data_IF_726955952213
#
_entry.id   IF_726955952213
#
_cell.length_a   1.000
_cell.length_b   1.000
_cell.length_c   1.000
_cell.angle_alpha   90.00
_cell.angle_beta   90.00
_cell.angle_gamma   90.00
#
_symmetry.space_group_name_H-M   'P 1'
#
loop_
_entity.id
_entity.type
_entity.pdbx_description
1 polymer ?
#
# COMPACT_ATOMS: atom_id res chain seq x y z
N UNK A 1 -0.96 2.11 6.08
CA UNK A 1 -1.23 0.78 6.38
C UNK A 1 -0.06 0.46 7.10
N UNK A 2 0.75 -0.30 5.68
CA UNK A 2 1.82 -1.40 5.30
C UNK A 2 2.85 -0.76 6.13
N UNK A 3 3.46 0.83 6.32
CA UNK A 3 4.62 1.23 6.58
C UNK A 3 3.81 1.64 8.32
N UNK A 4 2.67 1.79 8.28
CA UNK A 4 2.55 2.18 9.74
C UNK A 4 2.46 0.88 10.71
N UNK A 5 2.13 -0.62 10.43
CA UNK A 5 1.92 -1.62 10.71
C UNK A 5 3.11 -2.04 12.01
N UNK A 6 2.30 -2.74 13.29
CA UNK A 6 4.03 -3.74 13.74
C UNK A 6 4.49 -4.66 13.03
N UNK A 7 4.64 -5.24 12.05
CA UNK A 7 5.26 -5.99 11.13
C UNK A 7 6.21 -5.21 10.37
N UNK A 8 7.41 -5.96 10.23
CA UNK A 8 8.71 -5.97 8.98
C UNK A 8 7.64 -5.50 7.79
N UNK A 9 7.47 -4.09 7.07
CA UNK A 9 7.52 -3.97 5.76
C UNK A 9 8.09 -4.90 4.84
N UNK A 10 7.35 -4.69 3.87
CA UNK A 10 8.24 -5.19 2.73
C UNK A 10 7.13 -4.57 0.96
N UNK A 11 8.08 -3.77 0.46
CA UNK A 11 7.48 -3.39 -0.32
C UNK A 11 7.76 -4.01 -1.96
N UNK A 12 6.82 -4.07 -2.79
CA UNK A 12 7.07 -4.32 -4.05
C UNK A 12 8.09 -2.91 -4.37
N UNK A 13 8.98 -3.57 -5.67
CA UNK A 13 9.51 -2.61 -6.56
C UNK A 13 8.72 -1.28 -7.46
N UNK A 14 8.33 -0.42 -7.35
CA UNK A 14 7.89 0.65 -7.84
C UNK A 14 6.55 0.83 -7.59
N UNK A 15 5.75 -0.20 -6.45
CA UNK A 15 4.66 0.52 -5.51
C UNK A 15 4.94 1.67 -4.45
N UNK A 16 6.02 2.20 -4.59
CA UNK A 16 6.37 3.50 -3.81
C UNK A 16 5.65 4.77 -4.61
N UNK A 17 5.73 4.69 -6.04
CA UNK A 17 5.11 5.61 -6.82
C UNK A 17 3.84 5.52 -7.80
N UNK A 18 3.72 3.89 -7.29
CA UNK A 18 2.26 3.44 -8.33
C UNK A 18 3.03 3.04 -9.19
N UNK A 19 3.55 2.17 -9.85
CA UNK A 19 4.38 2.16 -10.87
C UNK A 19 3.20 2.05 -12.01
N UNK A 20 3.01 2.17 -13.00
CA UNK A 20 1.69 1.80 -13.79
C UNK A 20 2.12 0.65 -14.68
N UNK A 21 3.72 -0.20 -14.66
CA UNK A 21 3.85 -1.13 -15.60
C UNK A 21 3.21 -2.92 -14.33
N UNK A 22 3.03 -3.92 -15.19
CA UNK A 22 2.62 -4.98 -14.86
C UNK A 22 4.27 -5.26 -14.50
N UNK A 23 3.79 -6.65 -13.36
CA UNK A 23 5.03 -7.59 -13.18
C UNK A 23 4.91 -9.17 -13.73
N UNK A 24 4.86 -9.13 -14.84
CA UNK A 24 4.35 -10.42 -15.51
C UNK A 24 5.06 -11.62 -15.39
N UNK A 25 5.05 -12.84 -15.00
CA UNK A 25 5.40 -14.06 -14.73
C UNK A 25 6.34 -14.33 -16.76
N UNK A 26 7.81 -14.08 -16.43
CA UNK A 26 8.61 -14.57 -17.68
C UNK A 26 9.90 -15.45 -17.53
N UNK A 27 10.31 -15.99 -18.58
CA UNK A 27 11.57 -16.82 -18.70
C UNK A 27 12.31 -16.47 -19.80
N UNK A 28 13.60 -17.31 -19.90
CA UNK A 28 14.48 -17.28 -21.27
C UNK A 28 14.91 -18.67 -21.38
N UNK A 29 14.07 -19.89 -21.81
CA UNK A 29 14.80 -21.57 -21.57
C UNK A 29 15.26 -21.56 -23.05
N UNK A 30 16.48 -21.76 -23.34
CA UNK A 30 16.92 -22.17 -24.14
C UNK A 30 16.78 -23.31 -25.26
N UNK A 31 16.30 -24.29 -24.28
CA UNK A 31 15.38 -25.24 -25.05
C UNK A 31 14.49 -25.17 -25.19
N UNK A 32 13.71 -25.04 -26.65
CA UNK A 32 12.43 -24.95 -26.96
C UNK A 32 11.44 -25.95 -26.50
N UNK A 33 11.26 -26.85 -26.21
CA UNK A 33 10.97 -27.94 -25.48
C UNK A 33 10.16 -27.60 -23.82
N UNK A 34 11.38 -27.08 -23.42
CA UNK A 34 10.91 -26.58 -21.87
C UNK A 34 10.51 -25.61 -21.98
N UNK A 35 10.58 -24.43 -22.77
CA UNK A 35 9.89 -23.34 -23.19
C UNK A 35 8.54 -23.25 -23.30
N UNK A 36 8.01 -24.32 -23.79
CA UNK A 36 6.72 -24.62 -24.49
C UNK A 36 6.06 -25.51 -23.18
N UNK A 37 6.72 -26.10 -22.60
CA UNK A 37 6.17 -27.00 -21.26
C UNK A 37 6.03 -25.78 -20.36
N UNK A 38 6.76 -24.51 -20.20
CA UNK A 38 6.54 -24.15 -19.03
C UNK A 38 5.37 -23.22 -19.22
N UNK A 39 5.29 -22.31 -20.67
CA UNK A 39 4.08 -22.04 -21.09
C UNK A 39 2.86 -22.55 -21.01
N UNK A 40 2.96 -23.58 -21.26
CA UNK A 40 1.25 -24.50 -21.26
C UNK A 40 1.08 -24.86 -20.30
N UNK A 41 2.21 -24.94 -18.98
CA UNK A 41 1.90 -25.02 -17.69
C UNK A 41 0.97 -23.77 -17.11
N UNK A 42 2.07 -23.03 -17.52
CA UNK A 42 1.19 -21.53 -16.79
C UNK A 42 0.09 -21.18 -17.17
N UNK A 43 -0.22 -21.62 -18.74
CA UNK A 43 -1.50 -20.91 -18.93
C UNK A 43 -2.23 -21.97 -18.50
N UNK A 44 -2.39 -23.55 -17.89
CA UNK A 44 -2.96 -23.84 -17.42
C UNK A 44 -3.24 -24.01 -15.61
N UNK A 45 -2.42 -23.14 -15.01
CA UNK A 45 -2.43 -22.76 -13.64
C UNK A 45 -3.17 -21.70 -13.93
N UNK A 46 -3.11 -20.41 -14.67
CA UNK A 46 -3.99 -19.51 -14.69
C UNK A 46 -5.56 -20.07 -15.10
N UNK A 47 -5.34 -21.07 -16.00
CA UNK A 47 -6.92 -21.39 -16.13
C UNK A 47 -7.66 -21.56 -14.81
N UNK A 48 -6.89 -22.53 -14.01
CA UNK A 48 -7.72 -23.19 -12.63
C UNK A 48 -7.59 -21.92 -11.90
N UNK A 49 -7.51 -20.60 -11.83
CA UNK A 49 -7.37 -19.66 -11.00
C UNK A 49 -8.71 -18.81 -11.80
N UNK A 50 -9.21 -19.52 -12.78
CA UNK A 50 -10.28 -18.32 -13.21
C UNK A 50 -9.79 -17.15 -14.35
N UNK A 51 -9.15 -17.32 -14.54
CA UNK A 51 -8.19 -16.32 -15.54
C UNK A 51 -8.67 -16.72 -17.20
N UNK A 52 -8.94 -15.83 -17.89
CA UNK A 52 -9.09 -16.46 -19.30
C UNK A 52 -7.59 -16.38 -20.02
N UNK A 53 -7.73 -17.79 -20.49
CA UNK A 53 -6.10 -18.12 -21.47
C UNK A 53 -5.53 -16.90 -22.06
N UNK A 54 -6.70 -16.35 -23.27
CA UNK A 54 -6.33 -15.73 -24.05
C UNK A 54 -5.58 -13.90 -24.10
N UNK A 55 -5.46 -13.97 -22.23
CA UNK A 55 -4.97 -13.19 -21.85
C UNK A 55 -3.58 -12.71 -21.33
N UNK A 56 -3.48 -14.40 -20.98
CA UNK A 56 -1.83 -15.06 -20.25
C UNK A 56 -1.11 -14.32 -21.25
N UNK A 57 0.37 -13.83 -20.74
CA UNK A 57 1.09 -12.95 -22.02
C UNK A 57 1.99 -14.66 -22.04
N UNK A 58 2.71 -14.80 -23.37
CA UNK A 58 3.90 -15.72 -22.81
C UNK A 58 4.80 -15.67 -22.41
N UNK A 59 5.43 -16.31 -21.73
CA UNK A 59 6.27 -16.37 -20.67
C UNK A 59 7.69 -16.33 -20.88
N UNK A 60 7.71 -16.73 -22.45
CA UNK A 60 8.90 -17.24 -23.41
C UNK A 60 9.47 -16.06 -24.73
N UNK A 61 8.12 -15.35 -24.45
CA UNK A 61 7.92 -13.72 -25.19
C UNK A 61 8.80 -12.75 -24.95
N UNK A 62 9.94 -12.12 -25.43
CA UNK A 62 10.87 -11.04 -25.06
C UNK A 62 10.12 -9.89 -24.25
N UNK A 63 9.15 -9.13 -25.19
CA UNK A 63 7.87 -8.74 -25.02
C UNK A 63 7.10 -8.55 -23.58
N UNK A 64 7.24 -9.51 -22.80
CA UNK A 64 6.56 -10.32 -21.56
C UNK A 64 7.79 -9.91 -20.58
N UNK A 65 8.77 -9.65 -20.62
CA UNK A 65 10.04 -9.05 -20.06
C UNK A 65 10.18 -7.79 -20.07
N UNK A 66 10.20 -6.93 -21.24
CA UNK A 66 10.59 -5.85 -21.50
C UNK A 66 9.04 -4.81 -20.84
N UNK A 67 8.00 -5.29 -21.31
CA UNK A 67 6.70 -4.85 -20.29
C UNK A 67 6.63 -4.94 -18.93
N UNK A 68 7.55 -5.70 -18.22
CA UNK A 68 7.89 -5.98 -16.56
C UNK A 68 9.20 -5.42 -16.32
N UNK A 69 9.60 -3.78 -16.96
CA UNK A 69 10.70 -3.23 -16.90
C UNK A 69 9.86 -2.15 -16.41
N UNK A 70 10.09 -1.54 -15.38
CA UNK A 70 9.74 -0.07 -14.79
C UNK A 70 9.83 1.03 -15.29
N UNK A 71 8.98 1.98 -15.55
CA UNK A 71 9.04 2.87 -16.61
C UNK A 71 9.22 4.14 -15.33
N UNK A 72 10.90 4.35 -15.26
CA UNK A 72 11.28 5.26 -13.84
C UNK A 72 10.84 6.97 -14.21
N UNK A 73 10.74 7.43 -15.51
CA UNK A 73 10.35 8.61 -15.86
C UNK A 73 9.13 9.06 -15.45
N UNK A 74 7.72 7.77 -15.03
CA UNK A 74 6.47 8.01 -14.42
C UNK A 74 6.87 8.73 -12.69
N UNK A 75 7.76 7.95 -12.34
CA UNK A 75 8.13 8.07 -10.69
C UNK A 75 8.11 9.97 -10.60
N UNK A 76 8.45 10.61 -11.19
CA UNK A 76 8.38 12.17 -11.12
C UNK A 76 7.05 13.26 -11.48
N UNK A 77 6.37 12.60 -12.03
CA UNK A 77 4.83 13.44 -12.61
C UNK A 77 3.74 13.22 -12.20
N UNK A 78 2.60 13.83 -11.87
CA UNK A 78 1.33 13.46 -11.62
C UNK A 78 1.38 12.96 -10.10
N UNK A 79 0.36 11.85 -10.28
CA UNK A 79 -0.23 11.18 -8.74
C UNK A 79 0.76 10.44 -8.16
N UNK A 80 2.10 10.07 -8.99
CA UNK A 80 3.19 8.85 -8.91
C UNK A 80 3.91 10.04 -8.20
N UNK A 81 4.37 10.87 -8.46
CA UNK A 81 5.45 12.38 -6.84
C UNK A 81 4.39 11.93 -6.13
N UNK A 82 3.35 12.32 -6.35
CA UNK A 82 2.40 12.78 -4.90
C UNK A 82 2.20 11.09 -4.07
N UNK A 83 2.54 10.28 -4.59
CA UNK A 83 2.01 8.85 -3.68
C UNK A 83 4.32 8.44 -3.36
N UNK A 84 5.20 8.99 -4.60
CA UNK A 84 6.28 8.75 -3.45
C UNK A 84 6.46 9.51 -2.62
N UNK A 85 6.50 11.05 -2.67
CA UNK A 85 6.49 11.64 -1.63
C UNK A 85 5.76 11.16 0.14
N UNK A 86 4.58 11.11 0.17
CA UNK A 86 3.76 9.96 0.73
C UNK A 86 4.44 8.58 1.10
N UNK A 87 5.21 8.12 0.31
CA UNK A 87 5.59 6.79 0.86
C UNK A 87 7.25 7.45 1.78
N UNK A 88 8.06 8.73 1.10
CA UNK A 88 8.88 8.88 1.90
C UNK A 88 8.46 9.35 3.18
N UNK A 89 7.53 10.36 3.00
CA UNK A 89 6.94 10.81 4.67
C UNK A 89 6.77 9.67 5.37
N UNK A 90 5.65 8.64 5.00
CA UNK A 90 5.69 7.42 6.11
C UNK A 90 7.23 7.05 6.86
N UNK A 91 7.79 6.92 5.32
CA UNK A 91 8.87 6.16 5.93
C UNK A 91 10.10 7.12 6.83
N UNK A 92 10.22 8.24 6.77
CA UNK A 92 10.96 9.08 7.42
C UNK A 92 10.15 9.15 9.14
N UNK A 93 9.25 9.05 9.03
CA UNK A 93 8.23 9.24 10.36
C UNK A 93 8.19 7.98 10.88
N UNK A 94 8.49 6.47 10.37
CA UNK A 94 8.64 5.46 10.71
C UNK A 94 10.03 4.78 11.59
N UNK A 95 10.93 6.22 10.61
CA UNK A 95 12.12 6.20 11.64
C UNK A 95 12.46 7.01 12.36
N UNK A 96 11.83 8.01 12.50
CA UNK A 96 11.82 8.56 13.87
C UNK A 96 11.06 8.67 14.95
N UNK A 97 10.04 7.80 14.88
CA UNK A 97 8.72 7.25 15.92
C UNK A 97 8.80 6.02 16.27
N UNK A 98 9.73 5.93 17.44
CA UNK A 98 9.92 4.43 18.14
C UNK A 98 8.95 3.50 18.57
N UNK A 99 7.78 4.22 18.47
CA UNK A 99 6.67 3.26 18.51
C UNK A 99 6.24 2.63 17.12
N UNK A 100 6.59 3.32 16.11
CA UNK A 100 6.30 2.96 14.77
C UNK A 100 7.15 1.89 14.34
N UNK A 101 8.43 1.98 14.80
CA UNK A 101 10.10 1.41 14.50
C UNK A 101 9.72 0.08 14.99
N UNK A 102 9.39 0.27 16.69
CA UNK A 102 9.74 -0.82 17.11
C UNK A 102 9.18 -2.25 16.27
N UNK A 103 9.46 -3.55 16.81
CA UNK A 103 8.49 -4.69 16.32
C UNK A 103 7.91 -5.21 17.74
N UNK A 104 6.41 -5.89 17.83
CA UNK A 104 5.50 -6.11 18.63
C UNK A 104 4.18 -5.49 18.60
N UNK A 105 3.43 -6.18 19.39
CA UNK A 105 1.92 -6.57 19.65
C UNK A 105 1.20 -6.02 20.29
N UNK A 106 2.11 -6.01 21.83
CA UNK A 106 1.48 -5.99 23.09
C UNK A 106 0.74 -4.65 22.79
N UNK A 107 1.19 -3.97 22.64
CA UNK A 107 0.54 -2.12 22.93
C UNK A 107 -0.20 -1.85 21.92
N UNK A 108 -0.68 -2.95 21.04
CA UNK A 108 -1.38 -2.59 19.53
C UNK A 108 -2.68 -2.58 20.36
N UNK A 109 -3.55 -0.96 20.30
CA UNK A 109 -4.85 -0.85 20.09
C UNK A 109 -5.44 -0.88 18.94
N UNK A 110 -7.01 -1.31 18.80
CA UNK A 110 -7.67 -1.38 17.55
C UNK A 110 -8.82 -1.39 17.82
N UNK A 111 -10.08 -0.16 17.12
CA UNK A 111 -10.95 -0.13 17.17
C UNK A 111 -11.79 0.05 15.62
N UNK A 112 -12.69 -0.24 15.00
CA UNK A 112 -13.40 -0.44 13.73
C UNK A 112 -14.95 -0.54 13.56
N UNK A 113 -15.39 0.01 12.23
CA UNK A 113 -16.71 -0.09 12.05
C UNK A 113 -16.99 -0.64 10.89
N UNK A 114 -17.29 -1.94 10.39
CA UNK A 114 -17.63 -2.33 9.52
C UNK A 114 -18.69 -1.94 8.51
N UNK A 115 -19.39 -1.46 9.02
CA UNK A 115 -20.69 -1.05 8.33
C UNK A 115 -20.07 0.52 7.72
N UNK A 116 -19.67 1.30 8.87
CA UNK A 116 -19.08 2.71 8.12
C UNK A 116 -17.40 2.62 7.57
N UNK A 117 -16.96 1.22 7.79
CA UNK A 117 -15.91 1.24 6.48
C UNK A 117 -14.70 1.96 7.22
N UNK A 118 -14.14 1.81 8.68
CA UNK A 118 -13.19 2.68 9.10
C UNK A 118 -12.34 1.82 10.14
N UNK A 119 -11.01 2.16 10.56
CA UNK A 119 -10.12 1.26 11.28
C UNK A 119 -9.51 2.84 11.73
N UNK A 120 -9.25 2.86 13.54
CA UNK A 120 -8.18 3.26 13.62
C UNK A 120 -7.70 2.25 14.79
N UNK A 121 -6.16 2.41 14.66
CA UNK A 121 -5.31 1.49 15.37
C UNK A 121 -4.26 2.51 16.05
N UNK A 122 -3.81 2.18 17.60
CA UNK A 122 -2.88 3.19 18.27
C UNK A 122 -1.51 2.04 18.13
N UNK A 123 -0.40 2.54 18.73
CA UNK A 123 0.90 1.86 18.99
C UNK A 123 1.65 2.72 20.07
N UNK A 124 1.38 2.84 21.29
CA UNK A 124 1.72 3.61 22.31
C UNK A 124 0.92 4.92 21.77
N UNK A 125 1.55 6.13 22.36
CA UNK A 125 1.05 7.82 21.92
C UNK A 125 0.21 7.21 20.19
N UNK A 126 0.93 6.97 19.55
CA UNK A 126 0.62 6.98 18.11
C UNK A 126 -0.44 6.45 17.36
N UNK A 127 -1.45 6.95 17.22
CA UNK A 127 -2.76 6.49 16.34
C UNK A 127 -2.49 6.96 14.93
N UNK A 128 -3.44 6.04 14.37
CA UNK A 128 -3.30 5.73 12.63
C UNK A 128 -5.10 5.67 12.58
N UNK A 129 -5.38 6.38 11.68
CA UNK A 129 -7.13 5.97 11.44
C UNK A 129 -7.37 5.80 9.51
N UNK A 130 -7.71 5.05 9.50
CA UNK A 130 -8.05 4.64 8.36
C UNK A 130 -9.92 4.98 7.54
N UNK A 131 -10.38 5.77 6.47
CA UNK A 131 -11.42 5.74 6.00
C UNK A 131 -11.40 4.78 4.81
N UNK A 132 -12.27 3.70 4.90
CA UNK A 132 -12.32 3.35 3.79
C UNK A 132 -13.42 3.13 3.14
N UNK A 133 -14.40 4.37 3.14
CA UNK A 133 -15.85 4.47 2.97
C UNK A 133 -15.45 5.94 1.74
N UNK A 134 -16.43 6.08 0.86
CA UNK A 134 -16.31 7.31 -0.16
C UNK A 134 -16.98 8.40 0.36
N UNK A 135 -17.52 8.59 1.20
CA UNK A 135 -17.92 9.43 2.37
C UNK A 135 -17.11 10.34 3.38
N UNK A 136 -17.11 11.30 3.88
CA UNK A 136 -16.37 11.90 5.14
C UNK A 136 -17.30 11.11 6.67
N UNK A 137 -16.12 11.37 7.14
CA UNK A 137 -16.17 10.33 8.58
C UNK A 137 -16.26 11.24 9.56
N UNK A 138 -16.48 11.40 10.79
CA UNK A 138 -16.30 12.06 12.08
C UNK A 138 -16.06 11.22 13.19
N UNK A 139 -14.36 11.46 13.45
CA UNK A 139 -14.37 10.38 14.75
C UNK A 139 -13.88 10.94 16.24
N UNK A 140 -14.62 10.41 17.06
CA UNK A 140 -13.82 10.81 18.62
C UNK A 140 -12.67 10.56 18.70
N UNK A 141 -11.67 10.91 18.91
CA UNK A 141 -10.59 10.34 19.16
C UNK A 141 -9.81 11.21 20.35
N UNK A 142 -8.70 10.53 21.05
CA UNK A 142 -7.61 10.99 21.92
C UNK A 142 -6.97 12.81 21.05
N UNK A 143 -7.04 13.79 22.37
CA UNK A 143 -6.80 14.77 21.58
C UNK A 143 -5.23 14.54 21.14
N UNK A 144 -4.46 15.45 20.53
CA UNK A 144 -3.42 15.15 19.46
C UNK A 144 -2.33 16.25 18.80
N UNK A 145 -1.83 16.05 18.51
CA UNK A 145 -1.46 16.55 17.03
C UNK A 145 -0.78 15.51 15.91
N UNK A 146 -1.80 16.37 14.66
CA UNK A 146 -1.81 15.56 13.38
C UNK A 146 -0.09 15.58 12.68
N UNK A 147 0.20 14.04 12.94
CA UNK A 147 1.63 14.44 12.08
C UNK A 147 2.18 13.68 10.54
N UNK A 148 0.80 13.39 9.92
CA UNK A 148 0.27 13.10 8.42
C UNK A 148 -0.84 12.51 7.96
N UNK A 149 -1.33 13.70 6.66
CA UNK A 149 -2.49 13.25 6.30
C UNK A 149 -2.15 12.57 4.93
N UNK A 150 -3.02 12.35 4.56
CA UNK A 150 -2.96 11.60 2.71
C UNK A 150 -3.83 12.77 2.22
N UNK A 151 -4.37 13.41 2.99
CA UNK A 151 -5.30 14.43 2.18
C UNK A 151 -5.50 15.85 3.06
N UNK A 152 -5.87 16.96 2.05
CA UNK A 152 -5.50 18.36 3.02
C UNK A 152 -6.52 18.56 3.99
N UNK A 153 -7.65 17.77 3.39
CA UNK A 153 -8.91 18.33 4.22
C UNK A 153 -8.84 17.47 5.57
N UNK A 154 -7.90 16.79 5.67
CA UNK A 154 -7.93 16.02 7.07
C UNK A 154 -7.97 17.14 7.98
N UNK A 155 -8.63 17.07 9.32
CA UNK A 155 -8.90 17.98 10.13
C UNK A 155 -8.59 17.01 11.68
N UNK A 156 -7.75 17.03 12.68
CA UNK A 156 -7.82 17.10 13.84
C UNK A 156 -8.06 18.59 14.71
N UNK A 157 -9.04 18.55 15.42
CA UNK A 157 -9.33 19.49 16.57
C UNK A 157 -10.42 19.24 17.66
N UNK A 158 -9.71 19.70 19.10
CA UNK A 158 -10.51 18.99 19.79
C UNK A 158 -10.94 17.70 20.39
N UNK A 159 -10.28 16.40 19.61
CA UNK A 159 -10.46 15.33 20.03
C UNK A 159 -11.32 14.76 18.97
N UNK A 160 -11.97 15.65 18.09
CA UNK A 160 -12.33 15.15 16.82
C UNK A 160 -11.67 15.09 15.54
N UNK A 161 -11.39 13.86 14.60
CA UNK A 161 -10.78 13.90 13.88
C UNK A 161 -12.18 13.74 12.37
N UNK A 162 -11.83 14.73 11.40
CA UNK A 162 -12.58 14.62 10.43
C UNK A 162 -11.68 13.57 9.23
N UNK A 163 -12.15 12.97 8.64
CA UNK A 163 -11.45 12.64 7.78
C UNK A 163 -12.00 12.29 6.12
N UNK A 164 -11.82 12.90 4.73
CA UNK A 164 -12.24 13.03 3.70
C UNK A 164 -12.63 11.54 3.11
N UNK A 165 -13.49 10.93 2.16
CA UNK A 165 -13.35 9.44 1.74
C UNK A 165 -12.08 9.10 0.99
N UNK A 166 -11.68 7.79 1.63
CA UNK A 166 -10.47 6.98 0.98
C UNK A 166 -9.32 7.85 1.40
N UNK A 167 -9.14 8.33 2.44
CA UNK A 167 -8.21 9.40 3.33
C UNK A 167 -8.31 8.67 5.11
N UNK A 168 -6.46 9.19 4.72
CA UNK A 168 -5.82 8.10 6.26
C UNK A 168 -5.06 9.54 7.11
N UNK A 169 -5.41 9.10 8.33
CA UNK A 169 -4.11 10.21 9.28
C UNK A 169 -3.11 9.31 10.41
N UNK A 170 -2.04 10.04 10.50
CA UNK A 170 -1.19 9.31 11.44
C UNK A 170 -1.29 10.51 12.58
N UNK A 171 -1.32 10.60 13.87
CA UNK A 171 -1.36 11.50 14.84
C UNK A 171 -0.66 11.19 16.45
N UNK A 172 -0.26 11.90 16.95
CA UNK A 172 0.72 11.43 18.40
C UNK A 172 -0.83 11.88 19.32
N UNK A 173 -1.35 11.07 19.72
CA UNK A 173 -1.90 11.85 21.43
C UNK A 173 -1.49 12.53 22.05
N UNK A 174 -2.17 13.27 22.72
CA UNK A 174 -1.55 13.88 23.64
C UNK A 174 -1.63 12.89 24.95
N UNK A 175 -0.65 13.09 26.31
CA UNK A 175 -0.60 12.23 27.47
C UNK A 175 -1.72 12.48 28.49
#
# INVERSE_FOLDING_TARGET
MTLTSPFTPMLFMGEEYGASTPWQFFTSHPEPELGKATAEGRIREFERMGWDPAVVPDPQDPETFTRSKLNWSEAGEGDHARLLNLYRALTALRRATPELAGLGFTETSVAFSEDERWLLFGRGQVQVALNFSADELQLQVPEGTLKLATDDAVCLDGGQLSLPGHSAAVFAASA
#
